data_IF_155835585686
#
_entry.id   IF_155835585686
#
_cell.length_a   1.000
_cell.length_b   1.000
_cell.length_c   1.000
_cell.angle_alpha   90.00
_cell.angle_beta   90.00
_cell.angle_gamma   90.00
#
_symmetry.space_group_name_H-M   'P 1'
#
loop_
_entity.id
_entity.type
_entity.pdbx_description
1 polymer ?
#
# COMPACT_ATOMS: atom_id res chain seq x y z
N UNK A 1 26.18 -5.13 -4.02
CA UNK A 1 25.30 -5.58 -2.95
C UNK A 1 24.30 -6.71 -3.77
N UNK A 2 23.74 -7.62 -3.36
CA UNK A 2 22.41 -8.64 -4.22
C UNK A 2 21.65 -8.41 -3.10
N UNK A 3 19.94 -8.66 -3.36
CA UNK A 3 18.83 -8.63 -2.88
C UNK A 3 18.22 -9.35 -3.31
N UNK A 4 17.89 -10.21 -2.32
CA UNK A 4 16.71 -11.22 -2.14
C UNK A 4 15.66 -11.01 -1.77
N UNK A 5 14.47 -10.57 -2.31
CA UNK A 5 13.00 -10.39 -1.54
C UNK A 5 11.84 -11.47 -1.94
N UNK A 6 11.53 -12.30 -0.83
CA UNK A 6 10.72 -13.27 -0.76
C UNK A 6 9.86 -12.71 -0.58
N UNK A 7 8.54 -13.11 -1.45
CA UNK A 7 6.99 -12.51 -1.08
C UNK A 7 6.16 -13.86 -1.60
N UNK A 8 4.86 -14.27 -0.58
CA UNK A 8 4.18 -14.92 -1.06
C UNK A 8 2.93 -13.87 -1.11
N UNK A 9 2.07 -14.43 -2.03
CA UNK A 9 0.92 -13.55 -2.64
C UNK A 9 -0.45 -14.26 -1.92
N UNK A 10 -1.05 -13.62 -1.36
CA UNK A 10 -2.14 -14.04 0.16
C UNK A 10 -3.41 -12.97 -1.06
N UNK A 11 -2.86 -11.45 -1.01
CA UNK A 11 -3.81 -10.52 -1.65
C UNK A 11 -3.30 -9.78 -2.48
N UNK A 12 -3.46 -11.12 -3.47
CA UNK A 12 -2.96 -10.81 -5.07
C UNK A 12 -2.35 -9.43 -5.54
N UNK A 13 -3.03 -8.34 -5.53
CA UNK A 13 -2.18 -7.41 -5.95
C UNK A 13 -2.24 -6.42 -5.04
N UNK A 14 -2.44 -6.59 -4.13
CA UNK A 14 -1.60 -5.55 -2.94
C UNK A 14 -0.35 -6.28 -2.45
N UNK A 15 0.08 -7.47 -2.20
CA UNK A 15 1.25 -7.92 -1.74
C UNK A 15 2.15 -7.66 -3.07
N UNK A 16 1.52 -8.25 -4.36
CA UNK A 16 2.46 -7.77 -5.39
C UNK A 16 3.01 -6.32 -5.71
N UNK A 17 2.10 -5.61 -5.71
CA UNK A 17 2.20 -4.14 -6.24
C UNK A 17 2.88 -3.45 -4.94
N UNK A 18 2.80 -3.35 -3.92
CA UNK A 18 3.74 -3.67 -2.63
C UNK A 18 4.97 -4.09 -2.64
N UNK A 19 5.34 -5.22 -3.25
CA UNK A 19 7.11 -5.69 -3.54
C UNK A 19 7.45 -5.01 -4.01
N UNK A 20 6.64 -4.60 -5.10
CA UNK A 20 7.04 -4.23 -7.11
C UNK A 20 7.87 -2.90 -6.58
N UNK A 21 7.05 -2.26 -6.38
CA UNK A 21 7.07 -0.96 -4.98
C UNK A 21 8.26 -0.90 -4.14
N UNK A 22 8.75 -1.55 -3.45
CA UNK A 22 9.41 -1.77 -2.42
C UNK A 22 10.42 -1.91 -3.13
N UNK A 23 10.84 -2.95 -4.57
CA UNK A 23 12.25 -3.36 -5.39
C UNK A 23 12.66 -2.07 -5.91
N UNK A 24 11.36 -1.73 -6.81
CA UNK A 24 11.69 -0.57 -7.35
C UNK A 24 12.31 0.70 -6.17
N UNK A 25 11.92 0.90 -5.33
CA UNK A 25 12.19 2.15 -4.19
C UNK A 25 14.19 1.88 -4.05
N UNK A 26 14.40 0.35 -4.23
CA UNK A 26 15.84 -0.14 -3.31
C UNK A 26 16.76 -0.25 -4.49
N UNK A 27 16.26 0.72 -5.86
CA UNK A 27 16.93 0.37 -6.95
C UNK A 27 17.79 2.34 -6.87
N UNK A 28 17.38 2.92 -5.93
CA UNK A 28 18.59 3.88 -5.57
C UNK A 28 19.14 3.82 -4.92
N UNK A 29 19.94 2.09 -4.56
CA UNK A 29 21.21 1.90 -4.06
C UNK A 29 21.91 0.68 -4.95
N UNK A 30 20.71 -0.30 -5.61
CA UNK A 30 21.60 -1.67 -6.08
C UNK A 30 20.65 -1.16 -7.67
N UNK A 31 21.98 -2.33 -8.59
CA UNK A 31 21.43 -2.06 -9.85
C UNK A 31 19.66 -2.90 -9.83
N UNK A 32 18.74 -2.64 -10.72
CA UNK A 32 17.56 -3.35 -10.91
C UNK A 32 17.77 -5.02 -10.89
N UNK A 33 18.99 -5.01 -11.86
CA UNK A 33 19.60 -6.24 -12.13
C UNK A 33 20.17 -7.57 -10.68
N UNK A 34 20.55 -7.04 -9.78
CA UNK A 34 21.14 -7.23 -8.72
C UNK A 34 19.91 -7.49 -7.63
N UNK A 35 18.88 -7.23 -8.09
CA UNK A 35 17.62 -7.79 -7.37
C UNK A 35 16.80 -8.49 -7.79
N UNK A 36 16.41 -9.68 -6.83
CA UNK A 36 15.49 -10.81 -7.11
C UNK A 36 14.20 -10.75 -6.20
N UNK A 37 12.86 -10.70 -7.24
CA UNK A 37 11.80 -10.85 -6.31
C UNK A 37 11.43 -12.85 -6.13
N UNK A 38 11.06 -13.54 -5.31
CA UNK A 38 11.38 -14.40 -5.18
C UNK A 38 9.46 -14.99 -4.67
N UNK A 39 8.70 -15.45 -5.41
CA UNK A 39 7.66 -15.22 -5.26
C UNK A 39 7.09 -16.60 -6.01
N UNK A 40 5.64 -17.31 -5.33
CA UNK A 40 5.03 -18.28 -5.80
C UNK A 40 4.05 -17.69 -7.19
N UNK A 41 4.05 -16.26 -7.59
CA UNK A 41 3.05 -15.75 -8.08
C UNK A 41 3.50 -15.15 -9.50
N UNK A 42 4.57 -15.62 -10.37
CA UNK A 42 5.79 -14.95 -11.04
C UNK A 42 4.70 -14.50 -12.26
N UNK A 43 4.01 -15.02 -13.01
CA UNK A 43 3.06 -14.39 -14.01
C UNK A 43 2.43 -13.47 -13.33
N UNK A 44 1.86 -13.25 -12.33
CA UNK A 44 1.00 -11.55 -11.71
C UNK A 44 2.02 -10.39 -11.73
N UNK A 45 3.57 -11.22 -11.39
CA UNK A 45 4.49 -9.57 -11.41
C UNK A 45 4.38 -9.02 -12.42
N UNK A 46 4.83 -10.51 -13.34
CA UNK A 46 5.46 -9.81 -14.65
C UNK A 46 3.97 -9.41 -15.55
N UNK A 47 2.64 -9.66 -15.09
CA UNK A 47 1.31 -8.86 -16.01
C UNK A 47 1.48 -7.45 -14.92
N UNK A 48 2.11 -7.14 -14.00
CA UNK A 48 1.97 -5.87 -13.33
C UNK A 48 3.03 -4.85 -13.80
N UNK A 49 4.06 -5.30 -13.77
CA UNK A 49 5.37 -4.37 -14.45
C UNK A 49 6.41 -5.40 -15.42
N UNK A 50 5.52 -5.36 -16.67
CA UNK A 50 5.82 -6.32 -17.81
C UNK A 50 7.67 -5.95 -18.36
N UNK A 51 7.72 -4.53 -18.64
CA UNK A 51 8.82 -3.97 -19.42
C UNK A 51 10.18 -3.95 -17.40
N UNK A 52 9.72 -4.42 -16.80
CA UNK A 52 11.08 -4.39 -15.39
C UNK A 52 12.24 -5.69 -15.72
N UNK A 53 13.24 -4.34 -15.40
CA UNK A 53 14.67 -4.92 -15.36
C UNK A 53 14.69 -6.35 -13.70
N UNK A 54 14.04 -5.98 -13.14
CA UNK A 54 13.83 -6.66 -11.48
C UNK A 54 14.16 -7.98 -12.01
N UNK A 55 14.85 -8.72 -11.73
CA UNK A 55 14.25 -10.29 -11.52
C UNK A 55 13.59 -11.12 -10.78
N UNK A 56 12.35 -11.65 -11.86
CA UNK A 56 10.95 -12.45 -10.89
C UNK A 56 11.59 -13.88 -11.14
N UNK A 57 11.62 -14.46 -9.72
CA UNK A 57 11.63 -16.30 -9.75
C UNK A 57 10.78 -17.36 -9.06
N UNK A 58 10.57 -17.64 -9.38
CA UNK A 58 9.46 -18.80 -8.01
C UNK A 58 10.71 -19.13 -6.55
N UNK A 59 10.36 -18.71 -5.69
CA UNK A 59 10.88 -19.29 -4.62
C UNK A 59 11.43 -20.47 -4.62
N UNK A 60 10.83 -21.51 -5.17
CA UNK A 60 11.40 -22.88 -5.30
C UNK A 60 12.45 -22.93 -5.75
N UNK A 61 12.67 -22.06 -7.20
CA UNK A 61 13.89 -22.06 -7.54
C UNK A 61 15.20 -21.68 -7.14
N UNK A 62 15.27 -21.04 -5.56
CA UNK A 62 15.72 -20.37 -5.08
C UNK A 62 17.33 -20.50 -4.88
N UNK A 63 18.67 -20.35 -5.79
CA UNK A 63 19.94 -21.08 -5.47
C UNK A 63 21.17 -19.74 -5.77
N UNK A 64 20.46 -18.30 -5.93
CA UNK A 64 21.40 -17.54 -5.75
C UNK A 64 21.76 -17.12 -4.75
N UNK A 65 23.38 -16.28 -4.68
CA UNK A 65 23.59 -15.91 -3.42
C UNK A 65 23.23 -14.10 -3.20
N UNK A 66 22.47 -13.84 -2.64
CA UNK A 66 21.97 -12.57 -1.93
C UNK A 66 22.66 -12.41 -0.81
N UNK A 67 22.97 -11.10 -0.69
CA UNK A 67 23.58 -10.24 0.44
C UNK A 67 23.31 -9.90 1.47
N UNK A 68 21.74 -9.50 1.05
CA UNK A 68 21.00 -9.29 2.04
C UNK A 68 19.37 -10.23 1.71
N UNK A 69 18.64 -10.47 2.26
CA UNK A 69 17.43 -11.01 2.10
C UNK A 69 16.20 -10.04 2.76
N UNK A 70 14.79 -9.38 2.41
CA UNK A 70 13.96 -9.14 2.79
C UNK A 70 13.05 -10.54 2.55
N UNK A 71 12.24 -10.70 3.95
CA UNK A 71 10.88 -11.15 4.04
C UNK A 71 9.88 -10.43 3.92
N UNK A 72 8.56 -10.33 3.53
CA UNK A 72 7.55 -9.89 2.89
C UNK A 72 6.88 -10.69 3.85
N UNK A 73 5.88 -9.65 4.51
CA UNK A 73 4.57 -10.39 5.40
C UNK A 73 4.97 -11.16 6.49
N UNK A 74 6.20 -11.53 6.85
CA UNK A 74 6.36 -12.45 7.63
C UNK A 74 6.40 -14.04 7.35
N UNK A 75 6.42 -13.88 5.82
CA UNK A 75 6.83 -15.25 5.12
C UNK A 75 7.73 -15.55 5.31
N UNK A 76 8.74 -16.29 6.41
CA UNK A 76 9.84 -17.39 5.83
C UNK A 76 9.60 -18.72 5.17
N UNK A 77 10.88 -18.66 4.26
CA UNK A 77 10.59 -19.94 3.75
C UNK A 77 11.08 -21.53 4.26
N UNK A 78 10.72 -22.23 3.90
CA UNK A 78 11.38 -23.51 4.07
C UNK A 78 12.80 -23.99 4.53
N UNK A 79 13.09 -25.03 5.17
CA UNK A 79 14.72 -25.08 6.01
C UNK A 79 15.75 -25.14 4.74
N UNK A 80 15.30 -25.83 3.75
CA UNK A 80 16.29 -25.82 2.85
C UNK A 80 16.67 -24.52 1.98
N UNK A 81 15.74 -23.44 2.14
CA UNK A 81 16.10 -22.42 1.49
C UNK A 81 16.47 -21.48 2.83
N UNK A 82 16.34 -21.54 4.12
CA UNK A 82 17.42 -21.17 4.70
C UNK A 82 18.48 -21.51 5.21
N UNK A 83 19.15 -22.72 4.91
CA UNK A 83 20.49 -23.45 4.96
C UNK A 83 20.78 -22.28 4.00
N UNK A 84 20.33 -22.41 2.32
CA UNK A 84 21.17 -21.59 1.34
C UNK A 84 21.04 -20.06 1.92
N UNK A 85 19.99 -19.45 2.56
CA UNK A 85 20.44 -17.89 2.87
C UNK A 85 21.79 -17.96 3.56
N UNK A 86 22.01 -18.88 4.88
CA UNK A 86 22.93 -18.75 6.10
C UNK A 86 24.30 -19.18 5.18
N UNK A 87 24.59 -19.45 4.38
CA UNK A 87 25.60 -20.28 3.55
C UNK A 87 26.28 -18.22 3.05
N UNK A 88 25.44 -17.65 2.34
CA UNK A 88 25.67 -16.47 1.68
C UNK A 88 25.37 -14.83 1.93
N UNK A 89 24.18 -14.99 2.85
CA UNK A 89 23.63 -13.45 3.30
C UNK A 89 23.96 -13.43 4.65
N UNK A 90 24.26 -11.77 4.52
CA UNK A 90 24.72 -11.60 5.73
C UNK A 90 24.10 -10.93 6.98
N UNK A 91 22.73 -10.40 6.43
CA UNK A 91 21.33 -9.92 7.27
C UNK A 91 19.97 -10.03 6.75
N UNK A 92 19.26 -10.45 7.28
CA UNK A 92 17.67 -10.34 7.31
C UNK A 92 16.86 -9.21 7.11
N UNK A 93 15.37 -8.53 6.82
CA UNK A 93 15.12 -7.81 7.24
C UNK A 93 13.34 -8.67 7.16
N UNK A 94 13.14 -8.77 8.10
CA UNK A 94 11.55 -9.44 7.85
C UNK A 94 10.85 -7.63 7.95
N UNK A 95 9.82 -7.65 6.77
CA UNK A 95 8.83 -6.93 7.02
C UNK A 95 7.20 -6.58 6.66
N UNK A 96 6.92 -6.44 7.56
CA UNK A 96 5.70 -6.62 8.12
C UNK A 96 4.59 -5.78 6.75
N UNK A 97 3.63 -5.96 6.80
CA UNK A 97 2.22 -4.97 6.18
C UNK A 97 1.92 -3.79 7.25
N UNK A 98 1.40 -3.03 6.81
CA UNK A 98 1.54 -1.44 6.71
C UNK A 98 0.29 -1.59 8.06
N UNK A 99 0.68 -0.62 9.32
CA UNK A 99 -0.14 -0.32 10.15
C UNK A 99 -0.21 0.76 10.21
N UNK A 100 -1.75 1.45 10.80
CA UNK A 100 -1.74 2.93 10.57
C UNK A 100 -2.46 2.93 12.57
N UNK A 101 -1.89 2.07 13.28
CA UNK A 101 -1.33 2.04 14.80
C UNK A 101 0.03 1.92 15.07
N UNK A 102 -0.32 3.04 16.44
CA UNK A 102 0.62 3.03 17.10
C UNK A 102 1.74 2.19 17.79
N UNK A 103 1.30 0.74 17.75
CA UNK A 103 2.19 -0.21 18.23
C UNK A 103 3.66 -0.40 17.17
N UNK A 104 3.78 0.01 15.87
CA UNK A 104 4.79 -0.13 15.31
C UNK A 104 6.09 0.46 15.32
N UNK A 105 5.70 1.50 16.38
CA UNK A 105 6.70 2.47 16.46
C UNK A 105 7.28 1.32 17.61
N UNK A 106 7.24 0.70 18.87
CA UNK A 106 7.71 -0.36 19.07
C UNK A 106 7.92 -1.25 18.83
N UNK A 107 7.51 -1.42 17.64
CA UNK A 107 7.72 -2.96 16.63
C UNK A 107 9.42 -2.60 16.08
N UNK A 108 9.67 -1.49 15.61
CA UNK A 108 10.67 -1.16 14.23
C UNK A 108 11.98 -1.19 15.59
N UNK A 109 12.97 -1.82 14.65
CA UNK A 109 14.51 -1.74 15.27
C UNK A 109 14.75 -2.83 16.80
N UNK A 110 13.26 -3.78 16.99
CA UNK A 110 13.72 -5.21 17.29
C UNK A 110 14.52 -6.45 16.32
N UNK A 111 15.73 -6.65 16.96
CA UNK A 111 16.09 -8.02 16.46
C UNK A 111 15.22 -9.66 16.72
N UNK A 112 14.93 -9.95 15.97
CA UNK A 112 14.09 -11.59 16.09
C UNK A 112 14.91 -11.91 15.91
N UNK A 113 14.20 -13.46 16.62
CA UNK A 113 14.72 -14.75 16.17
C UNK A 113 14.33 -15.76 15.47
N UNK A 114 14.51 -15.93 14.28
CA UNK A 114 13.89 -17.29 13.46
C UNK A 114 14.41 -18.44 13.43
N UNK A 115 13.34 -19.42 13.91
CA UNK A 115 14.41 -21.11 14.01
C UNK A 115 15.09 -20.99 12.42
N UNK A 116 15.93 -21.59 12.78
CA UNK A 116 17.24 -22.11 11.10
C UNK A 116 17.72 -21.05 10.78
N UNK A 117 17.53 -19.55 11.18
CA UNK A 117 18.36 -18.32 10.27
C UNK A 117 19.26 -18.12 11.67
N UNK A 118 20.75 -18.06 11.01
CA UNK A 118 22.15 -17.93 11.87
C UNK A 118 22.51 -16.33 11.03
N UNK A 119 21.47 -15.20 11.02
CA UNK A 119 22.20 -14.21 10.76
C UNK A 119 21.27 -13.46 11.28
N UNK A 120 21.82 -12.38 11.29
CA UNK A 120 20.97 -10.74 11.92
C UNK A 120 19.55 -10.85 11.16
N UNK A 121 18.57 -10.88 11.70
CA UNK A 121 17.14 -10.38 11.38
C UNK A 121 16.82 -9.33 12.04
N UNK A 122 16.22 -8.22 11.36
CA UNK A 122 15.20 -7.29 12.20
C UNK A 122 13.63 -7.00 11.64
N UNK A 123 12.89 -6.89 12.51
CA UNK A 123 11.78 -6.69 12.10
C UNK A 123 11.38 -5.38 12.01
N UNK A 124 10.67 -5.02 11.15
CA UNK A 124 10.12 -3.93 10.48
C UNK A 124 8.45 -3.88 9.93
N UNK A 125 7.74 -2.66 10.46
CA UNK A 125 6.58 -2.53 10.41
C UNK A 125 6.52 -0.83 9.70
N UNK A 126 6.01 -0.97 8.45
CA UNK A 126 5.37 0.01 7.99
C UNK A 126 4.61 0.61 8.35
N UNK A 127 4.52 2.22 8.52
CA UNK A 127 3.24 3.02 9.48
C UNK A 127 2.73 4.83 9.12
N UNK A 128 2.16 4.98 9.65
CA UNK A 128 1.65 6.56 9.78
C UNK A 128 2.35 7.40 11.04
N UNK A 129 2.80 6.77 11.87
CA UNK A 129 3.44 7.49 13.16
C UNK A 129 4.61 7.97 12.79
N UNK A 130 5.42 9.26 13.31
CA UNK A 130 6.39 9.73 13.46
C UNK A 130 7.50 8.99 13.61
N UNK A 131 7.37 7.94 14.72
CA UNK A 131 8.32 6.94 15.08
C UNK A 131 8.35 5.88 14.10
N UNK A 132 7.13 5.29 13.52
CA UNK A 132 7.13 3.78 12.66
C UNK A 132 8.38 3.88 11.54
N UNK A 133 9.03 3.14 10.72
CA UNK A 133 9.07 2.57 9.77
C UNK A 133 9.12 3.93 8.29
N UNK A 134 7.82 4.65 8.12
CA UNK A 134 6.96 5.16 7.55
C UNK A 134 6.60 4.50 6.45
N UNK A 135 5.79 5.33 5.22
CA UNK A 135 5.73 4.76 4.22
C UNK A 135 6.34 4.90 2.76
N UNK A 136 5.63 4.22 1.74
CA UNK A 136 6.68 4.23 0.76
C UNK A 136 6.58 5.56 -0.07
N UNK A 137 7.52 6.04 -0.89
CA UNK A 137 7.68 7.07 -1.17
C UNK A 137 6.97 6.59 -2.98
N UNK A 138 6.68 7.27 -3.30
CA UNK A 138 5.92 7.37 -4.85
C UNK A 138 6.38 8.38 -5.73
N UNK A 139 7.37 7.78 -7.20
CA UNK A 139 7.28 8.97 -8.14
C UNK A 139 5.92 9.07 -8.98
N UNK A 140 5.44 10.12 -8.56
CA UNK A 140 4.57 10.85 -8.73
C UNK A 140 4.56 11.92 -10.03
N UNK A 141 4.29 10.89 -11.18
CA UNK A 141 4.17 11.44 -12.69
C UNK A 141 3.05 12.31 -13.14
N UNK A 142 3.49 13.14 -13.95
CA UNK A 142 2.47 13.68 -14.69
C UNK A 142 1.53 12.94 -15.42
N UNK A 143 0.11 12.99 -15.70
CA UNK A 143 -0.72 12.00 -16.50
C UNK A 143 -1.52 13.49 -17.10
N UNK A 144 -1.93 12.53 -18.34
CA UNK A 144 -3.77 13.35 -18.98
C UNK A 144 -4.31 12.58 -18.85
N UNK A 145 -4.68 11.46 -17.75
CA UNK A 145 -5.76 11.03 -18.11
C UNK A 145 -7.00 11.85 -16.88
N UNK A 146 -7.98 12.11 -17.09
CA UNK A 146 -9.01 12.68 -16.18
C UNK A 146 -9.89 11.77 -16.13
N UNK A 147 -10.00 11.75 -14.26
CA UNK A 147 -11.46 11.12 -14.20
C UNK A 147 -12.38 11.69 -13.00
N UNK A 148 -13.46 11.42 -12.77
CA UNK A 148 -14.17 12.03 -11.77
C UNK A 148 -13.87 11.33 -10.63
N UNK A 149 -14.42 10.00 -10.74
CA UNK A 149 -14.24 9.00 -9.82
C UNK A 149 -13.35 7.75 -10.33
N UNK A 150 -12.73 7.31 -9.60
CA UNK A 150 -11.75 6.20 -9.80
C UNK A 150 -11.98 4.93 -8.58
N UNK A 151 -12.71 3.97 -8.80
CA UNK A 151 -13.33 2.83 -7.99
C UNK A 151 -12.64 1.35 -7.67
N UNK A 152 -11.88 1.12 -7.05
CA UNK A 152 -10.76 0.11 -6.47
C UNK A 152 -11.41 -0.31 -4.91
N UNK A 153 -12.61 -1.06 -5.20
CA UNK A 153 -12.63 -1.35 -4.10
C UNK A 153 -13.01 -2.88 -3.78
N UNK A 154 -13.13 -2.93 -2.22
CA UNK A 154 -13.53 -4.94 -2.50
C UNK A 154 -14.82 -4.60 -2.36
N UNK A 155 -15.92 -3.64 -2.13
CA UNK A 155 -17.37 -3.40 -2.05
C UNK A 155 -18.10 -2.63 -3.16
N UNK A 156 -17.58 -2.68 -4.34
CA UNK A 156 -17.64 -1.12 -4.37
C UNK A 156 -19.50 -0.67 -4.65
N UNK A 157 -20.26 -2.26 -4.54
CA UNK A 157 -21.43 -1.46 -4.81
C UNK A 157 -22.26 -0.57 -3.53
N UNK A 158 -21.49 0.03 -2.70
CA UNK A 158 -21.59 0.43 -1.83
C UNK A 158 -21.64 1.92 -2.53
N UNK A 159 -21.09 2.49 -3.33
CA UNK A 159 -20.77 3.33 -3.57
C UNK A 159 -21.76 3.80 -5.07
N UNK A 160 -21.76 2.39 -5.68
CA UNK A 160 -22.02 2.69 -7.22
C UNK A 160 -23.67 3.05 -7.60
N UNK A 161 -24.45 3.54 -6.69
CA UNK A 161 -25.76 4.00 -6.61
C UNK A 161 -25.62 5.75 -6.46
N UNK A 162 -24.62 6.59 -5.85
CA UNK A 162 -24.10 7.73 -5.72
C UNK A 162 -23.12 8.47 -6.78
N UNK A 163 -22.29 7.17 -7.59
CA UNK A 163 -21.26 7.60 -8.43
C UNK A 163 -21.85 7.63 -10.11
N UNK A 164 -21.83 8.68 -10.56
CA UNK A 164 -22.50 8.98 -11.99
C UNK A 164 -21.83 8.69 -12.71
N UNK A 165 -20.49 8.94 -12.73
CA UNK A 165 -19.46 9.91 -13.56
C UNK A 165 -17.82 8.91 -12.68
N UNK A 166 -17.22 7.96 -13.65
CA UNK A 166 -15.97 7.27 -13.08
C UNK A 166 -15.68 6.42 -13.94
N UNK A 167 -14.49 4.94 -13.09
CA UNK A 167 -13.74 4.27 -13.45
C UNK A 167 -14.03 3.21 -12.37
N UNK A 168 -14.18 2.21 -12.95
CA UNK A 168 -14.03 1.16 -11.79
C UNK A 168 -13.61 -0.44 -12.35
N UNK A 169 -12.77 -1.21 -10.96
CA UNK A 169 -11.92 -2.60 -11.16
C UNK A 169 -13.04 -3.25 -10.48
N UNK A 170 -12.68 -4.54 -10.81
CA UNK A 170 -12.77 -5.59 -10.51
C UNK A 170 -14.12 -6.24 -9.91
N UNK A 171 -15.18 -5.68 -11.01
CA UNK A 171 -16.69 -5.51 -10.66
C UNK A 171 -17.18 -6.05 -11.88
N UNK A 172 -18.52 -6.93 -11.65
CA UNK A 172 -18.52 -7.44 -13.00
C UNK A 172 -20.49 -7.09 -13.51
N UNK A 173 -21.15 -5.95 -12.49
CA UNK A 173 -22.82 -6.19 -12.66
C UNK A 173 -22.81 -4.51 -13.49
N UNK A 174 -23.63 -4.17 -14.56
CA UNK A 174 -24.10 -3.22 -14.79
C UNK A 174 -23.97 -1.76 -14.06
N UNK A 175 -23.19 -0.80 -14.22
CA UNK A 175 -23.00 -0.12 -13.77
C UNK A 175 -22.73 1.55 -14.32
N UNK A 176 -23.21 2.76 -14.15
CA UNK A 176 -23.05 3.80 -14.89
C UNK A 176 -21.48 4.13 -15.34
N UNK A 177 -20.97 3.48 -14.52
CA UNK A 177 -19.30 3.65 -14.37
C UNK A 177 -18.60 3.11 -15.54
N UNK A 178 -17.42 3.97 -16.07
CA UNK A 178 -16.61 2.92 -16.81
C UNK A 178 -15.80 1.45 -16.48
N UNK A 179 -16.30 0.66 -16.92
CA UNK A 179 -15.38 -0.79 -16.20
C UNK A 179 -14.29 -0.69 -17.17
N UNK A 180 -13.13 -1.10 -16.45
CA UNK A 180 -11.86 -1.09 -16.52
C UNK A 180 -11.09 -2.23 -16.37
N UNK A 181 -10.19 -2.66 -17.38
CA UNK A 181 -9.53 -4.25 -17.39
C UNK A 181 -8.56 -4.00 -16.29
N UNK A 182 -7.83 -5.19 -16.31
CA UNK A 182 -6.51 -5.05 -15.52
C UNK A 182 -5.53 -4.04 -15.90
N UNK A 183 -4.59 -3.40 -15.11
CA UNK A 183 -3.68 -2.66 -15.71
C UNK A 183 -2.49 -2.90 -14.95
N UNK A 184 -1.62 -2.98 -16.02
CA UNK A 184 0.06 -2.71 -15.08
C UNK A 184 0.25 -1.54 -14.81
N UNK A 185 0.71 -1.49 -13.32
CA UNK A 185 1.29 -0.54 -12.25
C UNK A 185 1.28 0.82 -12.52
N UNK A 186 1.81 1.02 -13.81
CA UNK A 186 2.06 2.66 -14.56
C UNK A 186 1.09 3.52 -14.76
N UNK A 187 0.15 2.20 -15.13
CA UNK A 187 -1.31 2.67 -16.17
C UNK A 187 -2.43 3.05 -15.05
N UNK A 188 -2.18 1.89 -13.77
CA UNK A 188 -3.18 2.50 -12.50
C UNK A 188 -2.48 3.82 -11.97
N UNK A 189 -1.59 3.72 -11.73
CA UNK A 189 -0.83 5.26 -11.21
C UNK A 189 -1.45 5.84 -11.82
N UNK A 190 -1.33 6.23 -12.75
CA UNK A 190 -1.81 7.64 -14.42
C UNK A 190 -3.58 7.69 -13.97
N UNK A 191 -4.19 6.71 -13.72
CA UNK A 191 -5.85 6.95 -13.49
C UNK A 191 -6.54 7.50 -12.02
N UNK A 192 -5.11 6.75 -10.91
CA UNK A 192 -5.30 7.41 -9.77
C UNK A 192 -5.06 8.92 -9.42
N UNK A 193 -3.51 9.58 -10.20
CA UNK A 193 -3.40 10.12 -10.53
C UNK A 193 -3.96 11.80 -11.27
N UNK A 194 -4.68 10.76 -11.96
CA UNK A 194 -5.90 11.71 -12.76
C UNK A 194 -7.38 11.98 -12.47
N UNK A 195 -7.28 11.83 -10.91
CA UNK A 195 -8.84 11.80 -10.33
C UNK A 195 -9.39 12.68 -10.09
N UNK A 196 -10.63 13.11 -9.65
CA UNK A 196 -10.89 14.05 -8.79
C UNK A 196 -10.91 13.06 -7.17
N UNK A 197 -11.34 12.08 -7.77
CA UNK A 197 -11.67 11.30 -6.06
C UNK A 197 -11.51 9.89 -6.21
N UNK A 198 -10.81 9.18 -5.17
CA UNK A 198 -9.89 7.97 -5.02
C UNK A 198 -10.94 6.88 -4.47
N UNK A 199 -11.88 6.23 -4.52
CA UNK A 199 -12.15 4.82 -3.52
C UNK A 199 -11.29 3.61 -3.61
N UNK A 200 -10.47 3.41 -2.65
CA UNK A 200 -9.53 2.92 -3.28
C UNK A 200 -9.48 1.71 -1.66
N UNK A 201 -8.53 0.63 -1.63
CA UNK A 201 -8.54 -0.53 -0.79
C UNK A 201 -7.22 -1.06 -0.83
N UNK A 202 -7.07 -2.02 0.86
CA UNK A 202 -5.44 -2.30 0.85
C UNK A 202 -4.93 -1.58 0.85
N UNK A 203 -3.61 -1.65 0.64
CA UNK A 203 -2.49 -1.11 0.98
C UNK A 203 -1.49 -0.62 0.12
N UNK A 204 -1.34 -0.89 -1.30
CA UNK A 204 -0.84 -0.73 -1.91
C UNK A 204 -1.03 1.08 -2.73
N UNK A 205 -2.30 0.85 -2.85
CA UNK A 205 -3.28 2.00 -3.74
C UNK A 205 -3.69 3.09 -2.36
N UNK A 206 -3.54 2.83 -1.11
CA UNK A 206 -3.85 3.58 -0.02
C UNK A 206 -2.43 4.47 -0.11
N UNK A 207 -1.41 3.58 0.27
CA UNK A 207 0.01 4.63 0.36
C UNK A 207 0.13 5.21 -0.98
N UNK A 208 0.14 4.93 -2.18
CA UNK A 208 -0.02 5.66 -3.72
C UNK A 208 -1.06 7.01 -3.12
N UNK A 209 -2.04 6.54 -2.42
CA UNK A 209 -3.63 7.44 -2.39
C UNK A 209 -2.71 8.95 -1.55
N UNK A 210 -2.11 8.30 -0.14
CA UNK A 210 -1.27 9.09 0.27
C UNK A 210 -0.50 9.90 -0.10
N UNK A 211 0.52 9.77 -0.47
CA UNK A 211 1.30 10.53 -1.75
C UNK A 211 0.93 11.39 -2.65
N UNK A 212 -0.19 10.94 -3.03
CA UNK A 212 -0.80 11.67 -4.18
C UNK A 212 -1.27 13.46 -3.56
N UNK A 213 -2.09 13.35 -2.99
CA UNK A 213 -2.94 14.48 -2.25
C UNK A 213 -4.20 14.37 -2.81
N UNK A 214 -4.84 13.67 -3.58
CA UNK A 214 -6.23 13.71 -4.17
C UNK A 214 -7.26 13.36 -2.83
N UNK A 215 -8.07 13.68 -3.04
CA UNK A 215 -8.65 13.05 -2.05
C UNK A 215 -9.66 11.79 -2.58
N UNK A 216 -9.51 10.94 -1.15
CA UNK A 216 -9.64 9.43 -1.33
C UNK A 216 -10.72 8.65 -0.42
N UNK A 217 -10.84 7.78 -0.40
CA UNK A 217 -11.95 6.80 0.57
C UNK A 217 -11.35 5.11 0.69
N UNK A 218 -10.95 4.98 1.95
CA UNK A 218 -10.13 3.87 1.95
C UNK A 218 -11.55 2.92 2.52
N UNK A 219 -11.42 1.56 1.89
CA UNK A 219 -11.59 0.49 1.91
C UNK A 219 -10.74 -0.51 2.94
N UNK A 220 -10.59 -0.61 4.21
CA UNK A 220 -9.37 -2.09 4.44
C UNK A 220 -9.96 -3.34 4.53
N UNK A 221 -8.94 -4.02 4.12
CA UNK A 221 -9.09 -5.31 4.24
C UNK A 221 -9.84 -6.14 5.39
N UNK A 222 -10.87 -6.61 4.87
CA UNK A 222 -11.69 -7.52 6.09
C UNK A 222 -11.18 -8.42 6.68
N UNK A 223 -11.12 -8.55 8.20
CA UNK A 223 -10.40 -9.33 9.20
C UNK A 223 -11.19 -10.08 10.04
N UNK A 224 -10.97 -11.14 10.71
CA UNK A 224 -11.79 -11.61 11.30
C UNK A 224 -12.15 -11.10 12.83
N UNK A 225 -13.06 -11.25 12.99
CA UNK A 225 -13.57 -10.52 14.91
C UNK A 225 -13.23 -9.29 14.51
N UNK A 226 -13.72 -8.82 13.31
CA UNK A 226 -13.37 -7.27 12.63
C UNK A 226 -11.99 -6.38 13.17
N UNK A 227 -11.04 -6.86 13.51
CA UNK A 227 -9.90 -6.47 13.81
C UNK A 227 -9.43 -5.02 13.00
N UNK A 228 -9.61 -4.91 11.78
CA UNK A 228 -9.78 -3.89 10.83
C UNK A 228 -10.17 -2.73 11.11
N UNK A 229 -10.77 -2.53 11.96
CA UNK A 229 -11.94 -1.61 12.48
C UNK A 229 -10.58 -0.95 13.03
N UNK A 230 -9.92 -1.57 13.74
CA UNK A 230 -9.07 -0.55 14.99
C UNK A 230 -7.50 -0.05 13.85
N UNK A 231 -7.56 -0.26 12.83
CA UNK A 231 -6.47 0.22 11.76
C UNK A 231 -7.50 1.53 11.22
N UNK A 232 -8.86 1.07 10.78
CA UNK A 232 -9.48 2.50 10.46
C UNK A 232 -9.81 3.41 11.09
N UNK A 233 -9.88 2.86 12.89
CA UNK A 233 -10.18 4.12 13.84
C UNK A 233 -8.43 4.80 13.63
N UNK A 234 -7.87 3.98 13.66
CA UNK A 234 -5.93 4.39 14.38
C UNK A 234 -6.05 5.77 12.94
N UNK A 235 -6.39 5.46 11.60
CA UNK A 235 -6.49 6.12 10.54
C UNK A 235 -7.41 7.52 10.45
N UNK A 236 -8.03 7.60 11.23
CA UNK A 236 -9.50 8.32 11.58
C UNK A 236 -8.78 9.11 12.44
N UNK A 237 -8.25 9.33 13.64
CA UNK A 237 -7.42 9.58 14.43
C UNK A 237 -6.28 10.25 13.90
N UNK A 238 -5.44 9.73 13.15
CA UNK A 238 -4.08 10.05 12.05
C UNK A 238 -4.74 11.35 11.32
N UNK A 239 -5.72 11.32 10.03
CA UNK A 239 -5.94 12.28 9.53
C UNK A 239 -7.31 13.55 9.81
N UNK A 240 -7.71 13.22 11.31
CA UNK A 240 -8.72 14.39 11.45
C UNK A 240 -7.93 14.93 11.98
N UNK A 241 -6.56 15.49 12.16
CA UNK A 241 -6.11 16.91 12.86
C UNK A 241 -5.93 17.77 11.17
N UNK A 242 -6.15 16.91 10.27
CA UNK A 242 -5.49 17.63 8.75
C UNK A 242 -6.96 18.91 8.17
N UNK A 243 -8.41 17.91 8.60
CA UNK A 243 -9.13 18.83 8.31
C UNK A 243 -9.54 20.21 9.39
N UNK A 244 -9.69 21.18 8.19
CA UNK A 244 -10.14 22.30 9.02
C UNK A 244 -11.39 22.54 9.44
N UNK A 245 -12.33 21.95 8.44
CA UNK A 245 -13.37 22.74 8.45
C UNK A 245 -14.24 20.91 9.42
N UNK A 246 -15.21 21.05 10.44
CA UNK A 246 -15.63 20.24 11.36
C UNK A 246 -16.33 19.48 10.84
N UNK A 247 -17.31 19.98 9.57
CA UNK A 247 -18.77 19.13 9.11
C UNK A 247 -18.25 18.33 8.14
N UNK A 248 -17.36 18.61 7.63
CA UNK A 248 -16.33 18.13 6.52
C UNK A 248 -15.90 16.83 7.03
N UNK A 249 -14.74 17.38 8.11
CA UNK A 249 -14.67 15.95 8.85
C UNK A 249 -15.02 15.10 9.50
N UNK A 250 -16.35 14.98 10.20
CA UNK A 250 -17.25 14.56 10.33
C UNK A 250 -18.26 13.71 9.51
N UNK A 251 -18.55 14.21 8.16
CA UNK A 251 -19.01 13.51 7.09
C UNK A 251 -18.05 12.59 6.33
N UNK A 252 -16.27 13.04 6.16
CA UNK A 252 -15.71 12.46 6.29
C UNK A 252 -15.28 10.78 6.84
N UNK A 253 -15.31 11.17 8.26
CA UNK A 253 -15.41 9.98 8.84
C UNK A 253 -16.48 9.01 8.79
N UNK A 254 -17.49 9.74 9.00
CA UNK A 254 -19.23 9.03 8.32
C UNK A 254 -18.74 8.04 7.27
N UNK A 255 -18.20 8.48 5.87
CA UNK A 255 -18.03 7.52 4.89
C UNK A 255 -17.20 7.11 4.99
N UNK A 256 -15.82 6.79 5.66
CA UNK A 256 -14.71 6.12 6.29
C UNK A 256 -15.34 4.67 7.29
N UNK A 257 -16.05 5.01 7.76
CA UNK A 257 -16.32 4.24 8.75
C UNK A 257 -17.44 3.25 7.83
N UNK A 258 -18.70 4.36 7.05
CA UNK A 258 -19.51 3.04 6.25
C UNK A 258 -18.85 1.67 4.82
N UNK A 259 -17.79 2.87 4.51
CA UNK A 259 -17.04 2.16 3.70
C UNK A 259 -16.24 0.67 4.39
N UNK A 260 -16.25 0.88 5.43
CA UNK A 260 -15.56 -0.33 6.36
C UNK A 260 -16.18 -1.00 7.38
N UNK A 261 -17.52 -0.94 7.22
CA UNK A 261 -18.65 -2.14 8.26
C UNK A 261 -19.02 -1.11 9.42
N UNK A 262 -18.45 -0.51 9.79
CA UNK A 262 -18.28 0.38 11.20
C UNK A 262 -19.46 0.88 11.39
N UNK A 263 -20.24 1.70 10.37
CA UNK A 263 -21.82 2.50 10.54
C UNK A 263 -22.53 2.44 9.54
N UNK A 264 -23.52 2.06 10.12
CA UNK A 264 -24.63 2.30 8.73
C UNK A 264 -24.97 3.07 8.23
N UNK A 265 -25.44 4.05 6.83
CA UNK A 265 -25.48 5.04 6.37
C UNK A 265 -26.85 4.69 5.07
N UNK A 266 -27.99 5.58 5.18
CA UNK A 266 -28.70 4.82 3.97
C UNK A 266 -29.00 5.76 3.05
N UNK A 267 -29.27 5.72 1.92
CA UNK A 267 -28.89 5.76 0.41
C UNK A 267 -29.08 7.51 0.65
N UNK A 268 -30.10 8.35 1.21
CA UNK A 268 -30.21 9.17 0.91
C UNK A 268 -29.59 10.43 1.86
N UNK A 269 -28.80 9.98 3.12
CA UNK A 269 -27.47 10.01 3.54
C UNK A 269 -26.18 10.53 2.89
N UNK A 270 -25.98 9.10 2.25
CA UNK A 270 -25.11 8.98 1.89
C UNK A 270 -25.15 9.82 0.36
N UNK A 271 -26.24 9.75 -0.71
CA UNK A 271 -26.24 11.13 -1.34
C UNK A 271 -25.63 12.83 -0.76
N UNK A 272 -26.59 12.58 0.38
CA UNK A 272 -26.25 13.78 1.27
C UNK A 272 -24.51 14.32 1.17
N UNK A 273 -24.21 13.46 1.72
CA UNK A 273 -22.53 13.32 2.18
C UNK A 273 -21.84 13.11 0.96
N UNK A 274 -21.91 12.19 -0.46
CA UNK A 274 -21.65 12.84 -1.40
C UNK A 274 -21.54 13.89 -2.03
N UNK A 275 -22.49 15.02 -2.41
CA UNK A 275 -23.13 16.25 -2.85
C UNK A 275 -22.65 17.17 -1.69
N UNK A 276 -21.76 17.09 -0.31
CA UNK A 276 -21.42 17.62 0.46
C UNK A 276 -20.06 18.51 -0.05
N UNK A 277 -19.24 16.81 -0.60
CA UNK A 277 -17.98 17.23 -1.18
C UNK A 277 -17.79 17.55 -1.83
N UNK A 278 -18.90 17.59 -2.96
CA UNK A 278 -18.68 18.44 -4.08
C UNK A 278 -18.72 19.86 -3.91
N UNK A 279 -19.37 20.29 -3.05
CA UNK A 279 -19.56 21.65 -2.46
C UNK A 279 -18.37 21.99 -1.81
N UNK A 280 -17.79 21.19 -1.21
CA UNK A 280 -17.02 21.54 0.17
C UNK A 280 -15.39 21.11 -0.72
N UNK A 281 -15.32 20.96 -2.10
CA UNK A 281 -14.09 20.09 -2.71
C UNK A 281 -12.66 20.61 -2.46
N UNK A 282 -12.92 21.86 -2.40
CA UNK A 282 -11.60 22.67 -2.11
C UNK A 282 -11.11 22.16 -0.90
N UNK A 283 -11.63 22.16 0.47
CA UNK A 283 -11.42 22.27 1.73
C UNK A 283 -11.04 20.66 1.85
N UNK A 284 -12.24 19.77 1.28
CA UNK A 284 -11.58 18.53 1.19
C UNK A 284 -9.83 18.49 0.43
N UNK A 285 -9.55 18.96 -0.84
CA UNK A 285 -8.58 18.46 -1.34
C UNK A 285 -7.55 19.31 -0.48
N UNK A 286 -7.37 20.29 0.26
CA UNK A 286 -6.44 21.30 1.21
C UNK A 286 -6.15 20.23 2.18
N UNK A 287 -7.30 19.53 2.73
CA UNK A 287 -6.62 18.65 4.03
C UNK A 287 -5.55 17.51 3.46
N UNK A 288 -6.57 16.60 2.18
CA UNK A 288 -5.10 15.92 1.47
C UNK A 288 -4.15 16.23 0.69
N UNK A 289 -3.78 17.45 0.89
CA UNK A 289 -2.80 18.49 0.18
C UNK A 289 -1.93 18.11 1.77
N UNK A 290 -2.86 18.54 3.16
CA UNK A 290 -1.84 18.83 4.21
C UNK A 290 -0.87 17.10 4.60
N UNK A 291 -2.06 16.39 4.46
CA UNK A 291 -1.55 14.47 4.30
C UNK A 291 -0.50 14.56 3.90
N UNK A 292 -0.39 15.02 2.58
CA UNK A 292 0.67 14.28 1.21
C UNK A 292 2.29 14.62 1.78
N UNK A 293 1.61 16.65 2.20
CA UNK A 293 3.09 17.21 3.06
C UNK A 293 3.66 16.94 4.03
N UNK A 294 2.80 15.87 4.68
CA UNK A 294 3.07 15.12 5.84
C UNK A 294 4.11 14.48 5.66
N UNK A 295 3.89 13.36 5.19
CA UNK A 295 4.55 12.11 4.62
C UNK A 295 5.76 12.57 3.43
N UNK A 296 5.92 13.98 2.98
CA UNK A 296 7.04 14.28 1.81
C UNK A 296 8.05 14.51 2.82
N UNK A 297 7.67 15.36 4.37
CA UNK A 297 8.62 15.91 4.89
C UNK A 297 9.15 14.92 5.87
N UNK A 298 8.70 13.68 6.12
CA UNK A 298 9.06 12.17 6.89
C UNK A 298 10.37 11.37 6.31
N UNK A 299 10.94 10.77 7.42
CA UNK A 299 11.79 9.60 6.26
C UNK A 299 10.87 8.79 6.01
N UNK A 300 10.90 8.01 4.40
CA UNK A 300 10.12 7.65 4.17
C UNK A 300 10.69 5.81 4.18
N UNK A 301 9.75 4.88 4.21
CA UNK A 301 9.89 3.46 4.48
C UNK A 301 11.29 3.16 3.38
N UNK A 302 11.78 3.26 2.20
CA UNK A 302 12.65 2.98 1.18
C UNK A 302 14.34 3.47 2.39
N UNK A 303 14.18 5.34 2.00
CA UNK A 303 15.05 5.78 3.31
C UNK A 303 15.49 4.63 4.27
N UNK A 304 14.69 4.76 5.19
CA UNK A 304 14.78 3.67 6.30
C UNK A 304 15.25 2.10 6.12
N UNK A 305 14.72 1.44 5.43
CA UNK A 305 15.41 0.46 4.67
C UNK A 305 16.62 0.40 4.21
N UNK A 306 17.03 1.62 3.47
CA UNK A 306 18.47 1.68 2.77
C UNK A 306 19.46 1.57 3.84
N UNK A 307 19.08 3.24 5.57
CA UNK A 307 20.02 3.08 6.49
C UNK A 307 20.44 1.72 6.84
N UNK A 308 19.39 0.66 7.39
CA UNK A 308 19.18 -1.22 7.26
C UNK A 308 20.44 -1.44 6.71
N UNK A 309 20.40 -1.18 5.63
CA UNK A 309 21.13 -2.27 4.55
C UNK A 309 22.67 -1.41 4.19
N UNK A 310 22.51 -0.35 4.49
CA UNK A 310 24.36 0.26 4.04
C UNK A 310 25.47 -0.24 4.69
N UNK A 311 25.31 -0.24 5.30
CA UNK A 311 26.39 -0.56 6.52
C UNK A 311 27.03 -1.80 6.44
N UNK A 312 26.80 -2.40 5.56
CA UNK A 312 26.65 -4.29 5.32
C UNK A 312 28.20 -4.56 4.83
#
# INVERSE_FOLDING_TARGET
MKLGIFSTIIDNFGDAGFTIRLAKAMTKIITPKDITIYTDYVDLFYKMVPDTEINIKNFKDYNDKNDIIFFMFQHIPDQNTLNKINKSSKKALIIDYFTTEKWADEANDKMSFVNGLKISVEYIVPGLSDNSAGILNFPLTSTTKKTKNNVYLYSPEKVLKILKLGTIWGYKKETNLKKMPFLPQKEFDSYLLGAKYNWIRGEDSFQLALNSGIPFFWEAYKQKDNIHHTKVKAFIEFISPFFKNESLKQKYIKMTNYLNDIEKIDLKELESIYDFYEENYTALKEAFECIKLHFKNKTNLQDFLIKKVTFL
#
